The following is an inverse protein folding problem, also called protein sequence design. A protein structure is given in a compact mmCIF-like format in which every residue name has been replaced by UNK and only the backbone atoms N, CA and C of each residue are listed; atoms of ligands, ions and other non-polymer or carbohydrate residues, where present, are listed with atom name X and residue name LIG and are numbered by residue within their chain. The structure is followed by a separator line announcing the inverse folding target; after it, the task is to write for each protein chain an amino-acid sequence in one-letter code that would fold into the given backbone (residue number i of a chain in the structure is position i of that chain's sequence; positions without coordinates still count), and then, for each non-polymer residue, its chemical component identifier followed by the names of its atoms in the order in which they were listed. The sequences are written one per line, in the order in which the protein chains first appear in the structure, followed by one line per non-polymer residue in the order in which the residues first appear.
data_IF_416684039779
#
_entry.id   IF_416684039779
#
_cell.length_a   1.000
_cell.length_b   1.000
_cell.length_c   1.000
_cell.angle_alpha   90.00
_cell.angle_beta   90.00
_cell.angle_gamma   90.00
#
_symmetry.space_group_name_H-M   'P 1'
#
loop_
_entity.id
_entity.type
_entity.pdbx_description
1 polymer ?
#
# COMPACT_ATOMS: atom_id res chain seq x y z
N UNK A 1 -31.93 -10.08 -6.00
CA UNK A 1 -31.64 -8.83 -5.02
C UNK A 1 -30.41 -8.32 -5.71
N UNK A 2 -29.65 -9.05 -5.55
CA UNK A 2 -28.00 -8.73 -6.22
C UNK A 2 -27.67 -8.38 -7.44
N UNK A 3 -28.94 -8.59 -8.43
CA UNK A 3 -28.59 -8.36 -9.84
C UNK A 3 -29.40 -7.35 -9.96
N UNK A 4 -30.42 -7.02 -9.07
CA UNK A 4 -30.92 -5.52 -9.27
C UNK A 4 -30.64 -4.50 -8.54
N UNK A 5 -29.92 -4.69 -7.62
CA UNK A 5 -29.27 -3.66 -6.53
C UNK A 5 -28.30 -3.33 -7.54
N UNK A 6 -27.47 -4.21 -8.03
CA UNK A 6 -26.31 -3.72 -9.49
C UNK A 6 -26.55 -3.23 -10.44
N UNK A 7 -27.91 -3.46 -11.47
CA UNK A 7 -28.10 -2.44 -12.08
C UNK A 7 -28.95 -1.37 -11.74
N UNK A 8 -29.82 -0.73 -10.68
CA UNK A 8 -29.85 -0.04 -10.62
C UNK A 8 -28.78 1.01 -9.82
N UNK A 9 -27.84 0.38 -9.34
CA UNK A 9 -26.63 1.20 -9.11
C UNK A 9 -25.70 1.83 -10.56
N UNK A 10 -25.91 0.85 -11.46
CA UNK A 10 -25.48 1.00 -12.82
C UNK A 10 -26.10 2.25 -13.41
N UNK A 11 -27.77 1.93 -13.40
CA UNK A 11 -28.55 3.15 -13.49
C UNK A 11 -27.99 4.66 -13.18
N UNK A 12 -28.63 4.80 -11.99
CA UNK A 12 -28.08 6.04 -11.38
C UNK A 12 -26.61 6.17 -11.56
N UNK A 13 -25.47 5.58 -12.22
CA UNK A 13 -24.27 6.24 -12.38
C UNK A 13 -24.72 6.93 -13.82
N UNK A 14 -25.81 5.95 -14.69
CA UNK A 14 -25.46 6.40 -16.18
C UNK A 14 -26.64 8.00 -16.37
N UNK A 15 -27.26 8.34 -14.76
CA UNK A 15 -28.45 9.71 -15.45
C UNK A 15 -27.91 10.63 -14.42
N UNK A 16 -26.46 10.28 -13.84
CA UNK A 16 -26.01 11.48 -13.24
C UNK A 16 -24.84 12.03 -14.35
N UNK A 17 -24.92 13.14 -14.42
CA UNK A 17 -23.80 13.96 -15.79
C UNK A 17 -22.47 13.85 -14.28
N UNK A 18 -22.38 13.10 -13.73
CA UNK A 18 -20.58 12.71 -13.44
C UNK A 18 -19.62 12.56 -14.49
N UNK A 19 -18.84 13.41 -14.10
CA UNK A 19 -17.13 13.27 -15.28
C UNK A 19 -16.44 13.24 -14.51
N UNK A 20 -14.81 13.08 -14.84
CA UNK A 20 -14.13 13.16 -13.61
C UNK A 20 -13.38 15.08 -14.31
N UNK A 21 -12.71 15.45 -13.36
CA UNK A 21 -12.62 16.76 -14.04
C UNK A 21 -11.53 17.39 -14.46
N UNK A 22 -11.11 18.47 -15.07
CA UNK A 22 -9.83 17.70 -16.14
C UNK A 22 -8.60 17.50 -15.01
N UNK A 23 -8.31 18.54 -14.22
CA UNK A 23 -7.44 17.89 -13.57
C UNK A 23 -8.02 17.25 -12.25
N UNK A 24 -7.40 15.79 -12.40
CA UNK A 24 -7.91 14.94 -10.90
C UNK A 24 -6.67 14.74 -10.20
N UNK A 25 -7.31 14.11 -9.32
CA UNK A 25 -5.92 13.83 -7.64
C UNK A 25 -5.28 12.80 -8.41
N UNK A 26 -3.79 13.37 -8.31
CA UNK A 26 -2.74 11.63 -8.54
C UNK A 26 -3.30 10.57 -8.10
N UNK A 27 -3.32 9.59 -8.96
CA UNK A 27 -3.91 7.93 -8.37
C UNK A 27 -2.63 7.24 -8.02
N UNK A 28 -2.65 6.43 -7.02
CA UNK A 28 -1.60 5.45 -6.42
C UNK A 28 -2.23 4.40 -6.69
N UNK A 29 -1.96 3.06 -7.13
CA UNK A 29 -2.14 1.86 -7.61
C UNK A 29 -1.67 1.07 -6.41
N UNK A 30 -2.48 -0.20 -5.41
CA UNK A 30 -2.50 -0.64 -4.73
C UNK A 30 -2.56 -2.34 -4.73
N UNK A 31 -1.16 -2.70 -5.53
CA UNK A 31 -1.06 -4.36 -5.52
C UNK A 31 -1.69 -4.94 -4.03
N UNK A 32 -2.18 -6.04 -4.68
CA UNK A 32 -2.33 -7.14 -3.36
C UNK A 32 -1.11 -7.27 -2.70
N UNK A 33 -1.25 -7.07 -1.82
CA UNK A 33 -0.22 -7.94 -0.21
C UNK A 33 0.41 -9.00 -0.49
N UNK A 34 1.90 -9.43 -0.03
CA UNK A 34 2.57 -10.78 0.01
C UNK A 34 1.68 -11.85 0.50
N UNK A 35 0.81 -11.85 1.06
CA UNK A 35 -0.11 -12.49 1.52
C UNK A 35 -1.08 -13.40 0.87
N UNK A 36 -1.15 -12.83 -0.54
CA UNK A 36 -2.19 -13.13 -1.26
C UNK A 36 -1.53 -13.81 -3.00
N UNK A 37 -1.65 -15.32 -2.85
CA UNK A 37 -1.52 -15.40 -4.27
C UNK A 37 -2.71 -14.84 -5.93
N UNK A 38 -2.62 -15.17 -6.67
CA UNK A 38 -3.05 -15.43 -7.83
C UNK A 38 -3.28 -16.78 -8.23
N UNK A 39 -4.33 -17.11 -7.99
CA UNK A 39 -5.19 -18.57 -7.87
C UNK A 39 -5.23 -19.07 -9.12
N UNK A 40 -5.33 -18.26 -10.54
CA UNK A 40 -5.97 -18.47 -11.66
C UNK A 40 -4.79 -18.69 -12.64
N UNK A 41 -3.42 -17.83 -12.27
CA UNK A 41 -2.08 -18.09 -13.16
C UNK A 41 -1.19 -19.19 -12.25
N UNK A 42 -0.38 -19.71 -12.98
CA UNK A 42 0.76 -21.07 -12.75
C UNK A 42 1.64 -20.46 -13.57
N UNK A 43 2.78 -20.73 -12.79
CA UNK A 43 4.20 -20.08 -13.74
C UNK A 43 4.97 -21.84 -12.99
N UNK A 44 5.29 -22.87 -14.26
CA UNK A 44 6.08 -23.81 -13.93
C UNK A 44 4.93 -24.74 -12.38
N UNK A 45 3.87 -24.66 -12.60
CA UNK A 45 2.55 -25.45 -11.76
C UNK A 45 2.75 -24.74 -10.45
N UNK A 46 3.35 -23.98 -10.26
CA UNK A 46 3.09 -23.38 -9.07
C UNK A 46 2.29 -21.64 -8.93
N UNK A 47 1.34 -21.26 -8.17
CA UNK A 47 0.85 -20.20 -7.95
C UNK A 47 1.76 -18.97 -8.00
N UNK A 48 1.05 -17.76 -8.92
CA UNK A 48 2.52 -16.73 -8.52
C UNK A 48 1.95 -15.68 -7.08
N UNK A 49 2.51 -14.65 -6.83
CA UNK A 49 2.35 -13.54 -6.01
C UNK A 49 1.00 -13.11 -6.93
N UNK A 50 0.37 -12.62 -6.17
CA UNK A 50 -1.05 -11.73 -6.64
C UNK A 50 -0.45 -10.47 -6.40
N UNK A 51 0.87 -9.75 -5.66
CA UNK A 51 1.28 -8.30 -5.61
C UNK A 51 1.97 -8.34 -6.97
N UNK A 52 2.65 -8.94 -6.99
CA UNK A 52 3.73 -9.06 -8.30
C UNK A 52 3.11 -9.14 -9.71
N UNK A 53 1.87 -10.30 -10.02
CA UNK A 53 1.07 -10.12 -10.58
C UNK A 53 0.31 -8.73 -11.25
N UNK A 54 -0.02 -8.49 -9.92
CA UNK A 54 -1.41 -6.98 -10.30
C UNK A 54 0.19 -5.46 -10.44
N UNK A 55 1.01 -5.85 -10.49
CA UNK A 55 2.05 -4.68 -10.26
C UNK A 55 2.49 -4.60 -11.87
N UNK A 56 3.28 -6.30 -12.15
CA UNK A 56 3.78 -6.63 -13.51
C UNK A 56 2.85 -6.81 -15.15
N UNK A 57 1.27 -6.61 -14.97
CA UNK A 57 0.55 -6.13 -15.43
C UNK A 57 0.34 -4.84 -15.47
N UNK A 58 0.71 -4.04 -14.31
CA UNK A 58 -0.32 -3.08 -14.48
C UNK A 58 1.12 -1.63 -15.05
N UNK A 59 2.33 -2.17 -14.95
CA UNK A 59 3.53 -1.53 -15.20
C UNK A 59 3.65 -2.14 -16.91
N UNK A 60 2.91 -2.96 -17.34
CA UNK A 60 3.44 -3.51 -18.83
C UNK A 60 1.91 -2.70 -19.40
N UNK A 61 1.32 -2.50 -19.32
CA UNK A 61 0.17 -1.68 -19.57
C UNK A 61 0.24 -0.37 -20.06
N UNK A 62 0.56 0.33 -18.58
CA UNK A 62 0.17 1.89 -18.31
C UNK A 62 1.41 2.68 -17.81
N UNK A 63 2.39 1.52 -17.82
CA UNK A 63 3.87 2.77 -17.70
C UNK A 63 4.23 4.25 -18.44
N UNK A 64 4.53 3.47 -19.77
CA UNK A 64 4.34 4.72 -20.50
C UNK A 64 3.44 5.86 -21.14
N UNK A 65 2.22 5.18 -21.24
CA UNK A 65 1.04 5.91 -21.13
C UNK A 65 0.62 7.09 -19.98
N UNK A 66 1.52 6.69 -18.82
CA UNK A 66 1.07 7.63 -17.83
C UNK A 66 2.35 8.56 -17.61
N UNK A 67 3.52 8.55 -18.35
CA UNK A 67 4.37 9.17 -18.22
C UNK A 67 4.16 10.17 -19.66
N UNK A 68 3.75 9.67 -21.17
CA UNK A 68 3.06 10.67 -21.82
C UNK A 68 1.94 11.47 -21.23
N UNK A 69 1.43 11.18 -20.22
CA UNK A 69 -0.04 11.97 -19.94
C UNK A 69 0.15 13.06 -18.72
N UNK A 70 2.14 12.90 -18.39
CA UNK A 70 2.61 13.91 -17.38
C UNK A 70 2.15 13.16 -16.19
N UNK A 71 1.90 11.60 -15.77
CA UNK A 71 1.81 11.44 -14.72
C UNK A 71 2.86 10.67 -14.35
N UNK A 72 2.91 9.14 -13.44
CA UNK A 72 3.58 8.59 -13.53
C UNK A 72 3.24 6.98 -12.74
N UNK A 73 3.78 5.89 -12.63
CA UNK A 73 3.66 4.57 -12.31
C UNK A 73 3.57 4.66 -10.20
N UNK A 74 2.64 5.39 -9.68
CA UNK A 74 2.77 5.62 -8.38
C UNK A 74 1.63 4.36 -7.39
N UNK A 75 2.73 3.77 -6.54
CA UNK A 75 2.17 2.48 -5.82
C UNK A 75 2.14 2.98 -4.55
N UNK A 76 1.10 2.34 -3.94
CA UNK A 76 0.67 1.91 -2.42
C UNK A 76 0.89 0.56 -2.02
N UNK A 77 2.24 0.26 -1.39
CA UNK A 77 2.41 -1.27 -0.94
C UNK A 77 1.61 -1.31 0.38
N UNK A 78 0.94 -2.21 0.68
CA UNK A 78 0.41 -2.82 1.48
C UNK A 78 1.02 -3.98 2.12
N UNK A 79 0.71 -4.32 3.44
CA UNK A 79 1.20 -5.38 4.11
C UNK A 79 2.58 -6.09 4.22
N UNK A 80 3.93 -4.80 4.39
CA UNK A 80 4.68 -5.33 4.62
C UNK A 80 4.86 -5.52 6.16
N UNK A 81 5.95 -6.68 6.58
CA UNK A 81 6.41 -7.14 7.83
C UNK A 81 7.90 -6.66 8.12
N UNK A 82 8.52 -6.12 6.77
CA UNK A 82 9.62 -6.28 7.30
C UNK A 82 10.67 -5.27 5.91
N UNK A 83 11.68 -5.16 6.51
CA UNK A 83 12.32 -3.95 5.71
C UNK A 83 12.93 -5.05 4.22
N UNK A 84 13.00 -6.29 4.66
CA UNK A 84 13.24 -7.06 3.06
C UNK A 84 12.50 -7.56 2.44
N UNK A 85 11.26 -7.18 2.80
CA UNK A 85 10.34 -7.24 2.12
C UNK A 85 10.00 -5.60 1.39
N UNK A 86 10.75 -4.85 1.81
CA UNK A 86 10.85 -3.86 0.64
C UNK A 86 11.81 -3.34 0.20
N UNK A 87 12.96 -4.47 0.49
CA UNK A 87 14.24 -4.52 -0.55
C UNK A 87 13.53 -5.03 -1.53
N UNK A 88 12.94 -6.80 -1.55
CA UNK A 88 12.11 -7.15 -2.78
C UNK A 88 11.71 -6.28 -3.41
N UNK A 89 10.70 -5.09 -2.93
CA UNK A 89 9.88 -4.13 -4.01
C UNK A 89 11.04 -3.48 -4.61
N UNK A 90 12.07 -3.02 -4.09
CA UNK A 90 13.01 -2.39 -4.40
C UNK A 90 13.35 -3.12 -5.69
N UNK A 91 14.20 -4.45 -5.69
CA UNK A 91 14.95 -5.03 -6.77
C UNK A 91 13.59 -5.15 -8.43
N UNK A 92 12.61 -5.36 -7.44
CA UNK A 92 11.34 -5.98 -8.31
C UNK A 92 11.06 -4.05 -9.16
N UNK A 93 11.24 -3.08 -8.78
CA UNK A 93 11.11 -1.50 -9.70
C UNK A 93 12.57 -1.28 -10.17
N UNK A 94 13.83 -1.80 -9.98
CA UNK A 94 14.84 -1.18 -10.59
C UNK A 94 14.75 -2.57 -11.53
N UNK A 95 14.51 -3.59 -11.64
CA UNK A 95 14.49 -4.31 -12.93
C UNK A 95 13.41 -4.01 -14.08
N UNK A 96 12.24 -3.96 -13.33
CA UNK A 96 10.79 -3.69 -14.32
C UNK A 96 11.45 -2.15 -15.13
N UNK A 97 11.33 -0.98 -14.65
CA UNK A 97 12.39 0.03 -15.01
C UNK A 97 13.45 -0.49 -15.84
N UNK A 98 14.20 -1.34 -15.88
CA UNK A 98 15.96 -1.69 -16.81
C UNK A 98 14.50 -2.20 -17.93
N UNK A 99 13.84 -3.11 -17.61
CA UNK A 99 12.87 -3.95 -18.52
C UNK A 99 12.22 -3.24 -19.53
N UNK A 100 11.68 -1.93 -18.94
CA UNK A 100 10.87 -1.16 -19.58
C UNK A 100 11.49 0.09 -20.61
N UNK A 101 12.70 -0.07 -20.05
CA UNK A 101 13.77 1.67 -20.09
C UNK A 101 13.17 2.10 -20.33
N UNK A 102 13.07 2.21 -18.91
CA UNK A 102 12.70 3.91 -17.84
C UNK A 102 13.79 4.00 -16.67
N UNK A 103 13.99 5.39 -16.93
CA UNK A 103 14.73 5.69 -15.78
C UNK A 103 14.29 5.28 -14.54
N UNK A 104 16.12 4.95 -13.67
CA UNK A 104 15.48 4.66 -12.47
C UNK A 104 14.87 5.37 -10.94
N UNK A 105 14.22 5.22 -10.27
CA UNK A 105 13.48 6.46 -9.52
C UNK A 105 12.12 6.70 -10.60
N UNK A 106 11.98 6.19 -11.65
CA UNK A 106 10.71 6.56 -12.42
C UNK A 106 8.89 6.14 -11.36
N UNK A 107 9.74 5.03 -10.89
CA UNK A 107 8.06 4.20 -10.07
C UNK A 107 8.70 5.05 -8.53
N UNK A 108 7.15 5.78 -8.58
CA UNK A 108 7.12 6.12 -6.50
C UNK A 108 5.76 5.33 -5.87
N UNK A 109 6.47 4.97 -4.65
CA UNK A 109 6.05 4.33 -3.79
C UNK A 109 5.64 4.54 -2.51
N UNK A 110 4.91 4.71 -1.89
CA UNK A 110 3.82 5.08 -0.41
C UNK A 110 4.00 3.70 0.21
N UNK A 111 4.65 3.23 1.79
CA UNK A 111 4.73 2.16 1.97
C UNK A 111 3.16 2.43 3.17
N UNK A 112 2.37 1.30 3.39
CA UNK A 112 1.57 2.00 4.44
C UNK A 112 2.08 0.92 5.67
N UNK A 113 2.74 1.86 6.61
CA UNK A 113 2.85 0.68 8.14
C UNK A 113 1.55 0.95 8.97
N UNK A 114 1.41 -0.86 8.61
CA UNK A 114 -0.03 -1.11 9.01
C UNK A 114 0.16 -2.85 10.08
N UNK A 115 1.26 -2.77 9.63
CA UNK A 115 1.98 -3.90 10.67
C UNK A 115 2.52 -3.60 11.96
N UNK A 116 2.27 -4.43 13.02
CA UNK A 116 3.86 -3.65 14.27
C UNK A 116 5.36 -4.32 14.04
N UNK A 117 5.37 -4.80 12.74
CA UNK A 117 6.52 -5.95 13.07
C UNK A 117 6.91 -4.48 11.88
N UNK A 118 6.29 -3.48 10.65
CA UNK A 118 6.89 -2.42 9.97
C UNK A 118 7.22 -1.60 10.71
N UNK A 119 6.31 -1.26 12.00
CA UNK A 119 6.39 -0.30 12.62
C UNK A 119 7.94 0.07 13.54
N UNK A 120 8.47 -1.30 13.55
CA UNK A 120 9.62 -0.97 14.27
C UNK A 120 11.08 -1.05 13.22
N UNK A 121 10.87 -0.88 11.69
CA UNK A 121 11.90 -1.52 10.84
C UNK A 121 11.63 0.10 9.68
N UNK A 122 10.96 0.90 9.82
CA UNK A 122 10.30 2.07 9.12
C UNK A 122 11.93 2.68 8.96
N UNK A 123 12.91 2.81 9.74
CA UNK A 123 14.00 3.86 8.79
C UNK A 123 14.93 3.03 7.61
N UNK A 124 14.59 1.53 8.27
CA UNK A 124 15.38 0.33 7.38
C UNK A 124 14.42 0.24 6.07
N UNK A 125 12.95 0.70 6.26
CA UNK A 125 12.40 0.45 4.75
C UNK A 125 12.33 1.86 4.16
N UNK A 126 12.48 2.85 4.40
CA UNK A 126 12.90 3.96 3.79
C UNK A 126 14.18 3.84 3.00
N UNK A 127 15.45 3.14 3.80
CA UNK A 127 16.83 2.95 3.32
C UNK A 127 16.50 2.05 1.77
N UNK A 128 16.05 1.54 1.97
CA UNK A 128 15.71 0.00 0.76
C UNK A 128 15.27 0.98 -0.13
N UNK A 129 13.89 1.17 -0.02
CA UNK A 129 12.98 2.66 -1.12
C UNK A 129 13.39 3.99 -1.45
N UNK A 130 15.20 3.99 -0.70
CA UNK A 130 15.19 5.54 -0.69
C UNK A 130 15.10 6.47 -2.24
N UNK A 131 15.31 5.58 -3.62
CA UNK A 131 15.06 5.45 -4.40
C UNK A 131 13.52 5.73 -5.20
N UNK A 132 12.79 5.19 -4.63
CA UNK A 132 11.16 5.01 -4.99
C UNK A 132 10.66 5.54 -3.95
N UNK A 133 10.83 6.30 -2.92
CA UNK A 133 10.15 6.49 -1.99
C UNK A 133 9.28 7.58 -2.53
N UNK A 134 7.97 7.98 -2.02
CA UNK A 134 6.85 8.87 -1.16
C UNK A 134 6.14 9.16 -0.19
N UNK A 135 6.93 8.56 0.46
CA UNK A 135 6.55 8.47 1.84
C UNK A 135 6.08 7.15 2.89
N UNK A 136 5.66 7.30 3.72
CA UNK A 136 4.71 6.30 4.67
C UNK A 136 3.69 6.77 5.41
N UNK A 137 2.92 5.68 4.97
CA UNK A 137 1.07 6.11 5.67
C UNK A 137 0.98 5.41 6.98
N UNK A 138 0.41 6.46 8.06
CA UNK A 138 -0.40 5.51 8.78
C UNK A 138 -1.66 4.43 8.72
N UNK A 139 -1.23 2.56 8.80
CA UNK A 139 -2.73 2.15 8.80
C UNK A 139 -3.66 1.79 10.01
N UNK A 140 -4.29 2.38 10.53
CA UNK A 140 -5.40 1.96 11.92
C UNK A 140 -5.99 0.83 11.92
N UNK A 141 -6.91 0.56 10.96
CA UNK A 141 -7.41 -1.01 11.36
C UNK A 141 -6.41 -2.29 11.24
N UNK A 142 -5.77 -2.11 10.29
CA UNK A 142 -4.73 -3.14 9.84
C UNK A 142 -3.73 -3.44 11.14
N UNK A 143 -3.55 -2.55 11.31
CA UNK A 143 -2.05 -2.09 12.85
C UNK A 143 -2.30 -2.87 13.99
N UNK A 144 -4.31 -2.21 14.09
CA UNK A 144 -4.27 -2.79 15.59
C UNK A 144 -4.89 -4.06 15.29
N UNK A 145 -5.28 -4.89 14.24
CA UNK A 145 -5.69 -6.03 13.65
C UNK A 145 -3.99 -7.02 13.92
N UNK A 146 -3.20 -6.29 13.32
CA UNK A 146 -1.46 -6.82 13.99
C UNK A 146 -1.50 -7.12 15.19
N UNK A 147 -1.61 -6.29 15.80
CA UNK A 147 -1.29 -6.32 16.90
C UNK A 147 -2.06 -7.15 17.98
N UNK A 148 -3.80 -7.32 17.65
CA UNK A 148 -4.31 -8.16 18.38
C UNK A 148 -4.00 -9.89 17.88
N UNK A 149 -3.29 -9.98 16.41
CA UNK A 149 -2.87 -10.99 16.40
C UNK A 149 -1.58 -11.70 17.01
N UNK A 150 -0.77 -10.46 16.95
CA UNK A 150 0.47 -10.81 17.32
C UNK A 150 0.46 -11.12 18.99
N UNK A 151 -0.63 -10.43 19.28
CA UNK A 151 -0.63 -10.43 20.99
C UNK A 151 -1.98 -11.52 22.11
N UNK A 152 -2.45 -11.85 20.86
CA UNK A 152 -3.97 -12.56 20.98
C UNK A 152 -3.33 -14.25 22.36
N UNK A 153 -2.64 -14.51 22.54
CA UNK A 153 -2.62 -15.68 24.07
C UNK A 153 -2.13 -14.25 25.43
N UNK A 154 -1.75 -13.41 25.03
CA UNK A 154 -1.59 -12.36 26.40
C UNK A 154 -2.86 -11.65 26.65
N UNK A 155 -3.55 -12.03 27.41
CA UNK A 155 -4.30 -11.53 28.39
C UNK A 155 -4.52 -10.05 28.62
N UNK A 156 -3.19 -9.48 28.86
CA UNK A 156 -3.05 -8.27 29.20
C UNK A 156 -3.19 -7.21 27.64
N UNK A 157 -3.15 -7.98 26.46
CA UNK A 157 -3.67 -7.34 25.46
C UNK A 157 -4.73 -7.37 24.52
N UNK A 158 -5.57 -7.47 25.74
CA UNK A 158 -7.17 -7.46 25.54
C UNK A 158 -7.54 -5.95 25.29
N UNK A 159 -7.70 -6.02 24.09
CA UNK A 159 -8.79 -4.42 23.15
C UNK A 159 -9.78 -4.04 23.76
N UNK A 160 -10.02 -3.05 23.59
CA UNK A 160 -11.76 -2.62 23.90
C UNK A 160 -12.14 -2.50 22.26
N UNK A 161 -13.29 -2.71 22.40
CA UNK A 161 -14.40 -2.63 21.17
C UNK A 161 -13.67 -1.80 20.05
N UNK A 162 -13.77 -2.24 18.98
CA UNK A 162 -13.33 -1.92 17.93
C UNK A 162 -13.71 -0.07 17.61
N UNK A 163 -15.09 0.27 17.89
CA UNK A 163 -15.44 1.76 17.99
C UNK A 163 -14.50 2.65 18.73
N UNK A 164 -13.96 2.01 19.97
CA UNK A 164 -13.43 3.09 20.86
C UNK A 164 -12.15 3.09 20.85
N UNK A 165 -11.04 2.28 19.90
CA UNK A 165 -10.20 2.30 19.49
C UNK A 165 -9.77 3.32 18.46
N UNK A 166 -9.33 4.44 19.04
CA UNK A 166 -9.12 5.50 17.86
C UNK A 166 -7.92 5.93 18.08
N UNK A 167 -7.52 6.85 17.15
CA UNK A 167 -5.95 7.41 16.35
C UNK A 167 -5.39 8.20 17.65
N UNK A 168 -6.34 8.37 19.24
CA UNK A 168 -6.16 9.50 20.34
C UNK A 168 -5.89 8.37 21.26
N UNK A 169 -6.34 7.11 21.24
CA UNK A 169 -5.44 5.93 22.36
C UNK A 169 -4.38 5.94 22.43
N UNK A 170 -3.79 5.74 23.74
CA UNK A 170 -2.13 5.33 23.92
C UNK A 170 -1.47 4.64 23.05
N UNK A 171 -1.93 3.70 22.59
CA UNK A 171 -0.90 2.64 21.56
C UNK A 171 -0.88 3.28 20.54
N UNK A 172 -1.88 3.95 20.16
CA UNK A 172 -2.14 4.74 18.91
C UNK A 172 -1.87 5.59 18.50
N UNK A 173 -1.77 7.12 19.26
CA UNK A 173 -0.64 7.60 19.87
C UNK A 173 0.63 7.60 19.55
N UNK A 174 1.45 7.00 20.30
CA UNK A 174 2.44 6.29 20.32
C UNK A 174 3.40 5.55 19.08
N UNK A 175 2.11 4.36 18.30
CA UNK A 175 2.37 4.56 16.66
C UNK A 175 2.05 5.71 15.45
N UNK A 176 1.69 6.73 15.88
CA UNK A 176 1.55 7.76 15.37
C UNK A 176 2.74 8.64 15.54
N UNK A 177 3.06 8.80 16.63
CA UNK A 177 4.74 9.61 16.96
C UNK A 177 5.51 9.11 16.38
N UNK A 178 5.72 7.35 16.39
CA UNK A 178 6.95 6.53 15.87
C UNK A 178 7.17 6.99 14.36
N UNK A 179 6.07 6.90 13.83
CA UNK A 179 6.03 7.25 12.60
C UNK A 179 5.77 8.56 11.97
N UNK A 180 6.19 9.43 12.57
CA UNK A 180 5.98 11.23 12.33
C UNK A 180 7.73 11.08 12.49
N UNK A 181 8.49 10.64 13.53
CA UNK A 181 9.86 10.63 14.18
C UNK A 181 10.83 10.11 13.13
N UNK A 182 10.26 8.87 12.59
CA UNK A 182 11.02 7.79 11.07
C UNK A 182 10.82 8.84 9.67
N UNK A 183 9.55 9.30 9.76
CA UNK A 183 9.03 10.01 8.35
C UNK A 183 10.37 11.37 8.44
N UNK A 184 11.32 11.40 9.26
CA UNK A 184 12.37 12.58 9.39
C UNK A 184 11.69 14.30 8.45
N UNK A 185 10.63 14.47 8.15
CA UNK A 185 10.34 15.54 7.07
C UNK A 185 10.26 16.45 8.21
N UNK A 186 9.68 16.41 9.27
CA UNK A 186 9.02 17.26 9.84
C UNK A 186 9.20 17.60 11.52
N UNK A 187 10.31 18.36 11.72
CA UNK A 187 10.69 18.68 13.66
C UNK A 187 9.89 18.83 14.14
N UNK A 188 8.52 18.30 14.17
CA UNK A 188 7.20 19.17 15.16
C UNK A 188 7.00 18.29 16.36
N UNK A 189 7.23 18.24 17.79
CA UNK A 189 7.17 17.13 18.75
C UNK A 189 5.60 16.56 18.73
N UNK A 190 5.68 15.49 18.95
CA UNK A 190 4.41 14.90 19.28
C UNK A 190 4.12 15.15 20.95
#
# INVERSE_FOLDING_TARGET
LHKEYRRQRQMCIRDRLYKLNDKIATLLVRPRGWHLDEKHVLVDGKRVSGGIFDFALYMYHNAHELLKRGSGPFFYLPKLESHLEARLWNDIFVMTQRELGLPQGTIKATVLIETILAAFEMDEILYELKDHSAGLNAGRWDYIFSCIKKFRLDKNFCLADRAKVTMTVPFMRSYACLLYTSDAADDTPC
#
